data_IF_311087382886
#
_entry.id   IF_311087382886
#
_cell.length_a   1.000
_cell.length_b   1.000
_cell.length_c   1.000
_cell.angle_alpha   90.00
_cell.angle_beta   90.00
_cell.angle_gamma   90.00
#
_symmetry.space_group_name_H-M   'P 1'
#
loop_
_entity.id
_entity.type
_entity.pdbx_description
1 polymer ?
#
# COMPACT_ATOMS: atom_id res chain seq x y z
N UNK A 1 -11.38 4.94 -18.97
CA UNK A 1 -12.17 5.53 -17.93
C UNK A 1 -12.89 4.35 -17.76
N UNK A 2 -13.09 4.39 -16.47
CA UNK A 2 -14.20 3.34 -15.84
C UNK A 2 -14.07 3.73 -14.44
N UNK A 3 -15.16 2.90 -13.63
CA UNK A 3 -15.16 2.89 -12.11
C UNK A 3 -14.35 1.73 -11.98
N UNK A 4 -14.13 1.91 -10.97
CA UNK A 4 -12.74 1.11 -10.00
C UNK A 4 -12.99 0.77 -8.27
N UNK A 5 -13.06 0.14 -8.10
CA UNK A 5 -13.56 -0.10 -6.50
C UNK A 5 -12.02 -0.82 -6.01
N UNK A 6 -11.40 0.28 -4.98
CA UNK A 6 -10.06 0.28 -4.57
C UNK A 6 -10.32 -0.06 -3.27
N UNK A 7 -9.33 -1.07 -2.59
CA UNK A 7 -9.54 -1.71 -1.32
C UNK A 7 -7.97 -1.80 -0.60
N UNK A 8 -8.06 -1.77 0.52
CA UNK A 8 -6.85 -1.18 1.07
C UNK A 8 -6.73 -2.00 2.25
N UNK A 9 -5.69 -2.47 2.77
CA UNK A 9 -5.92 -3.77 3.58
C UNK A 9 -4.06 -4.20 4.33
N UNK A 10 -3.60 -3.66 3.35
CA UNK A 10 -2.06 -4.27 3.66
C UNK A 10 -1.32 -3.54 4.85
N UNK A 11 -1.90 -2.51 5.70
CA UNK A 11 -1.40 -1.92 6.89
C UNK A 11 -2.47 -2.12 7.84
N UNK A 12 -2.54 -0.81 8.89
CA UNK A 12 -3.13 -0.93 10.06
C UNK A 12 -4.50 0.08 9.46
N UNK A 13 -4.47 0.57 8.77
CA UNK A 13 -5.58 0.91 8.13
C UNK A 13 -6.50 -0.22 7.25
N UNK A 14 -7.54 0.17 7.25
CA UNK A 14 -8.69 -0.77 6.44
C UNK A 14 -9.78 0.48 5.87
N UNK A 15 -9.57 0.51 4.31
CA UNK A 15 -10.10 1.73 3.64
C UNK A 15 -10.64 1.14 2.24
N UNK A 16 -11.60 1.61 1.74
CA UNK A 16 -12.33 1.51 0.79
C UNK A 16 -12.89 2.53 -0.23
N UNK A 17 -12.79 2.92 -1.46
CA UNK A 17 -13.07 3.85 -2.05
C UNK A 17 -13.61 3.44 -3.53
N UNK A 18 -14.18 4.69 -4.03
CA UNK A 18 -14.96 4.39 -5.24
C UNK A 18 -14.27 5.50 -5.85
N UNK A 19 -13.85 5.24 -7.44
CA UNK A 19 -13.29 5.94 -8.34
C UNK A 19 -13.89 5.97 -10.04
N UNK A 20 -14.22 6.85 -10.12
CA UNK A 20 -14.81 7.15 -11.76
C UNK A 20 -14.05 7.92 -12.29
N UNK A 21 -13.78 7.34 -13.59
CA UNK A 21 -12.72 8.37 -14.67
C UNK A 21 -11.24 9.37 -13.88
N UNK A 22 -10.64 8.01 -12.67
CA UNK A 22 -9.77 8.49 -12.00
C UNK A 22 -10.23 9.32 -10.78
N UNK A 23 -10.98 9.67 -11.04
CA UNK A 23 -11.92 10.52 -9.58
C UNK A 23 -12.52 9.60 -8.39
N UNK A 24 -11.83 10.04 -7.11
CA UNK A 24 -12.40 9.47 -6.04
C UNK A 24 -13.97 10.05 -5.64
N UNK A 25 -15.07 8.97 -5.60
CA UNK A 25 -16.23 9.82 -5.57
C UNK A 25 -16.58 9.28 -4.14
N UNK A 26 -16.11 8.56 -3.69
CA UNK A 26 -16.88 7.97 -2.05
C UNK A 26 -15.44 7.29 -1.16
N UNK A 27 -15.09 7.73 -0.54
CA UNK A 27 -14.17 6.98 0.56
C UNK A 27 -14.24 6.43 1.90
N UNK A 28 -13.94 5.67 2.35
CA UNK A 28 -14.03 5.01 3.85
C UNK A 28 -12.80 4.55 3.91
N UNK A 29 -12.79 5.14 5.96
CA UNK A 29 -11.40 4.37 6.04
C UNK A 29 -11.53 4.22 7.89
N UNK A 30 -10.63 2.99 8.21
CA UNK A 30 -11.00 3.00 9.50
C UNK A 30 -8.95 2.81 9.97
N UNK A 31 -8.73 3.60 11.08
CA UNK A 31 -7.23 3.62 11.64
C UNK A 31 -7.38 3.00 13.00
N UNK A 32 -8.80 2.39 13.74
CA UNK A 32 -8.20 1.76 14.83
C UNK A 32 -7.59 0.59 14.70
N UNK A 33 -7.86 -0.31 13.75
CA UNK A 33 -6.78 -1.47 13.58
C UNK A 33 -7.33 -2.93 13.58
N UNK A 34 -6.80 -3.67 13.31
CA UNK A 34 -7.41 -4.59 13.86
C UNK A 34 -9.00 -5.46 13.56
N UNK A 35 -9.90 -4.25 12.32
CA UNK A 35 -10.93 -4.50 12.26
C UNK A 35 -11.01 -4.91 10.76
N UNK A 36 -10.39 -5.32 9.89
CA UNK A 36 -10.23 -5.58 8.49
C UNK A 36 -11.52 -6.28 8.05
N UNK A 37 -11.52 -7.30 8.00
CA UNK A 37 -12.54 -8.57 8.21
C UNK A 37 -14.23 -8.50 8.35
N UNK A 38 -14.30 -7.65 9.37
CA UNK A 38 -15.11 -6.55 10.31
C UNK A 38 -15.75 -5.31 9.53
N UNK A 39 -14.64 -4.90 9.11
CA UNK A 39 -15.65 -3.38 8.40
C UNK A 39 -15.50 -3.60 7.08
N UNK A 40 -14.42 -4.09 6.46
CA UNK A 40 -13.96 -4.03 4.76
C UNK A 40 -15.71 -4.57 4.13
N UNK A 41 -16.07 -5.15 4.16
CA UNK A 41 -17.70 -5.51 3.84
C UNK A 41 -18.61 -4.07 3.92
N UNK A 42 -18.76 -3.87 4.90
CA UNK A 42 -19.48 -2.55 4.89
C UNK A 42 -19.44 -1.06 4.10
N UNK A 43 -18.02 -1.33 4.42
CA UNK A 43 -17.11 -0.30 3.20
C UNK A 43 -17.04 -0.19 1.63
N UNK A 44 -17.22 -1.28 1.47
CA UNK A 44 -17.72 -2.13 0.30
C UNK A 44 -19.03 -1.93 -0.54
N UNK A 45 -20.08 -2.16 0.39
CA UNK A 45 -21.35 -2.13 0.22
C UNK A 45 -21.59 -0.64 0.21
N UNK A 46 -21.26 0.06 0.89
CA UNK A 46 -21.31 1.92 0.76
C UNK A 46 -20.78 2.44 -0.39
N UNK A 47 -19.71 1.51 -0.46
CA UNK A 47 -18.86 2.28 -2.04
C UNK A 47 -19.70 1.99 -3.47
N UNK A 48 -20.09 0.93 -3.40
CA UNK A 48 -21.42 0.36 -4.55
C UNK A 48 -22.44 1.18 -4.61
N UNK A 49 -23.26 1.08 -3.75
CA UNK A 49 -23.80 2.10 -3.32
C UNK A 49 -24.42 3.40 -4.00
N UNK A 50 -22.70 3.99 -3.83
CA UNK A 50 -22.34 4.95 -4.98
C UNK A 50 -21.93 4.95 -6.09
N UNK A 51 -22.37 3.79 -6.71
CA UNK A 51 -22.11 3.51 -8.14
C UNK A 51 -23.60 3.52 -9.06
N UNK A 52 -24.44 3.72 -8.24
CA UNK A 52 -25.71 4.25 -8.58
C UNK A 52 -26.81 2.98 -9.58
N UNK A 53 -25.78 1.87 -9.33
CA UNK A 53 -26.32 0.42 -10.19
C UNK A 53 -25.36 0.77 -11.48
N UNK A 54 -24.56 1.68 -11.82
CA UNK A 54 -23.72 1.39 -12.55
C UNK A 54 -22.55 0.26 -12.74
N UNK A 55 -22.16 -0.44 -13.53
CA UNK A 55 -21.14 -1.48 -13.81
C UNK A 55 -19.73 -1.08 -13.07
N UNK A 56 -19.47 -2.04 -12.53
CA UNK A 56 -17.66 -1.93 -12.04
C UNK A 56 -17.07 -2.44 -13.45
N UNK A 57 -15.87 -1.75 -13.55
CA UNK A 57 -15.23 -2.09 -14.73
C UNK A 57 -13.45 -2.79 -14.13
N UNK A 58 -13.29 -2.82 -12.81
CA UNK A 58 -11.97 -3.17 -12.35
C UNK A 58 -12.27 -2.93 -10.59
N UNK A 59 -11.54 -3.92 -9.66
CA UNK A 59 -11.39 -4.01 -8.73
C UNK A 59 -9.74 -3.73 -8.42
N UNK A 60 -9.31 -2.98 -7.56
CA UNK A 60 -7.95 -2.70 -7.47
C UNK A 60 -7.36 -2.95 -5.65
N UNK A 61 -6.57 -3.53 -5.64
CA UNK A 61 -6.43 -3.96 -4.21
C UNK A 61 -4.37 -4.14 -3.84
N UNK A 62 -4.27 -3.13 -2.61
CA UNK A 62 -3.01 -3.73 -2.67
C UNK A 62 -2.57 -5.27 -2.55
N UNK A 63 -1.06 -5.32 -3.07
CA UNK A 63 -0.71 -6.41 -3.42
C UNK A 63 0.48 -6.94 -2.13
N UNK A 64 0.49 -6.11 -1.52
CA UNK A 64 1.89 -6.21 -0.52
C UNK A 64 3.22 -5.53 -1.27
N UNK A 65 4.27 -5.99 -0.19
CA UNK A 65 4.14 -6.50 1.27
C UNK A 65 3.13 -5.72 1.92
N UNK A 66 2.98 -6.43 2.98
CA UNK A 66 2.10 -5.52 4.17
C UNK A 66 1.96 -6.68 5.17
N UNK A 67 1.01 -6.46 6.21
CA UNK A 67 0.08 -7.40 7.00
C UNK A 67 -0.48 -8.61 6.36
N UNK A 68 -0.12 -9.89 6.69
CA UNK A 68 -0.05 -11.33 6.72
C UNK A 68 -1.64 -11.19 6.17
N UNK A 69 -2.25 -10.86 7.20
CA UNK A 69 -4.07 -11.49 7.66
C UNK A 69 -4.98 -10.16 6.59
N UNK A 70 -3.98 -9.07 7.07
CA UNK A 70 -4.97 -7.97 6.06
C UNK A 70 -4.93 -8.11 4.57
N UNK A 71 -3.07 -8.58 4.24
CA UNK A 71 -3.50 -8.75 2.50
C UNK A 71 -4.41 -9.86 1.94
N UNK A 72 -4.67 -11.01 3.00
CA UNK A 72 -5.29 -12.30 2.60
C UNK A 72 -6.76 -11.47 2.91
N UNK A 73 -7.08 -10.84 3.86
CA UNK A 73 -8.80 -10.74 3.53
C UNK A 73 -8.97 -9.27 2.50
N UNK A 74 -7.96 -8.64 2.36
CA UNK A 74 -8.15 -7.90 1.02
C UNK A 74 -7.93 -7.93 -0.08
N UNK A 75 -7.16 -9.17 -0.79
CA UNK A 75 -7.14 -9.54 -2.05
C UNK A 75 -8.37 -10.96 -2.20
N UNK A 76 -8.73 -11.79 -1.21
CA UNK A 76 -9.78 -12.35 -0.87
C UNK A 76 -11.27 -11.77 -1.61
N UNK A 77 -11.16 -10.48 -0.49
CA UNK A 77 -12.55 -10.30 -1.13
C UNK A 77 -12.63 -9.25 -2.46
N UNK A 78 -11.27 -8.92 -3.04
CA UNK A 78 -11.17 -8.09 -3.92
C UNK A 78 -11.66 -9.40 -5.57
N UNK A 79 -10.78 -10.23 -5.24
CA UNK A 79 -11.41 -11.38 -5.76
C UNK A 79 -12.39 -12.28 -6.34
N UNK A 80 -13.26 -11.97 -4.90
CA UNK A 80 -14.65 -12.49 -5.02
C UNK A 80 -15.64 -11.04 -5.55
N UNK A 81 -15.11 -10.06 -5.20
CA UNK A 81 -15.82 -8.92 -5.86
C UNK A 81 -15.70 -8.90 -7.40
N UNK A 82 -14.33 -9.05 -7.83
CA UNK A 82 -13.69 -9.11 -9.42
C UNK A 82 -14.71 -10.30 -10.05
N UNK A 83 -14.93 -11.24 -9.51
CA UNK A 83 -15.24 -12.71 -9.85
C UNK A 83 -16.62 -12.78 -10.06
N UNK A 84 -17.39 -11.82 -8.98
CA UNK A 84 -19.32 -11.74 -9.00
C UNK A 84 -19.70 -10.50 -10.12
N UNK A 85 -19.00 -9.49 -10.18
CA UNK A 85 -19.01 -8.47 -10.91
C UNK A 85 -18.91 -8.62 -12.13
N UNK A 86 -17.91 -9.69 -13.03
CA UNK A 86 -17.02 -9.79 -14.27
C UNK A 86 -16.69 -8.50 -14.42
N UNK A 87 -15.95 -8.30 -13.43
CA UNK A 87 -15.09 -7.33 -13.60
C UNK A 87 -13.80 -7.38 -13.22
N UNK A 88 -12.64 -6.41 -13.84
CA UNK A 88 -10.97 -6.89 -13.87
C UNK A 88 -10.17 -6.58 -12.56
N UNK A 89 -9.18 -7.55 -12.43
CA UNK A 89 -8.78 -7.51 -11.00
C UNK A 89 -7.15 -6.46 -11.28
N UNK A 90 -6.81 -5.69 -10.44
CA UNK A 90 -5.93 -4.61 -10.62
C UNK A 90 -4.84 -4.81 -9.30
N UNK A 91 -3.53 -5.06 -9.47
CA UNK A 91 -2.38 -5.40 -8.31
C UNK A 91 -1.75 -3.95 -8.11
N UNK A 92 -1.91 -3.29 -6.93
CA UNK A 92 -1.34 -2.41 -6.79
C UNK A 92 0.23 -2.34 -5.96
N UNK A 93 1.12 -2.08 -5.57
CA UNK A 93 2.26 -2.55 -4.57
C UNK A 93 2.01 -1.68 -3.76
N UNK A 94 2.45 -1.99 -2.61
CA UNK A 94 1.93 -1.59 -1.42
C UNK A 94 2.27 -0.27 -1.13
N UNK A 95 4.53 -0.46 -1.77
CA UNK A 95 5.68 0.76 -1.35
C UNK A 95 5.43 2.07 -2.96
N UNK A 96 4.64 1.03 -3.71
CA UNK A 96 4.66 1.83 -4.63
C UNK A 96 3.28 3.27 -4.72
N UNK A 97 1.79 2.24 -3.90
CA UNK A 97 1.27 3.26 -3.22
C UNK A 97 1.50 4.42 -2.04
N UNK A 98 2.61 3.74 -1.51
CA UNK A 98 3.19 4.66 -0.23
C UNK A 98 3.76 5.92 -0.93
N UNK A 99 4.87 5.39 -1.71
CA UNK A 99 5.91 6.18 -2.67
C UNK A 99 4.81 7.97 -3.41
N UNK A 100 4.17 7.25 -4.06
CA UNK A 100 2.81 7.94 -5.22
C UNK A 100 2.41 8.76 -3.63
N UNK A 101 1.69 8.43 -2.56
CA UNK A 101 1.17 9.24 -1.92
C UNK A 101 2.41 10.42 -1.08
N UNK A 102 3.26 9.80 -0.72
CA UNK A 102 4.15 10.93 0.01
C UNK A 102 4.59 11.81 -1.26
N UNK A 103 4.79 12.08 -2.94
CA UNK A 103 4.88 12.64 -4.08
C UNK A 103 3.77 13.82 -4.01
N UNK A 104 2.27 12.92 -3.53
CA UNK A 104 1.38 13.54 -3.99
C UNK A 104 0.95 14.69 -2.79
N UNK A 105 1.44 14.23 -1.42
CA UNK A 105 0.79 15.31 -0.34
C UNK A 105 2.46 16.18 -0.35
N UNK A 106 3.70 16.19 -0.53
CA UNK A 106 5.32 16.58 -0.26
C UNK A 106 5.66 16.95 -1.51
N UNK A 107 5.86 18.22 -1.72
CA UNK A 107 6.95 19.24 -2.73
C UNK A 107 8.45 18.44 -2.24
N UNK A 108 8.59 17.44 -3.28
CA UNK A 108 9.64 15.95 -3.54
C UNK A 108 11.01 16.91 -4.51
N UNK A 109 11.92 17.00 -4.00
CA UNK A 109 13.11 17.51 -4.80
C UNK A 109 13.45 16.97 -5.90
N UNK A 110 13.57 17.29 -7.34
CA UNK A 110 13.74 16.89 -8.28
C UNK A 110 14.55 15.25 -8.59
N UNK A 111 15.68 15.31 -7.31
CA UNK A 111 16.52 14.49 -7.87
C UNK A 111 16.75 13.81 -6.55
N UNK A 112 15.88 13.97 -5.76
CA UNK A 112 15.62 13.28 -4.36
C UNK A 112 14.86 11.86 -4.71
N UNK A 113 15.48 10.65 -3.60
CA UNK A 113 14.53 9.77 -3.88
C UNK A 113 13.58 9.42 -2.85
N UNK A 114 12.59 8.90 -2.71
CA UNK A 114 11.30 8.36 -1.99
C UNK A 114 11.56 7.09 -1.40
N UNK A 115 11.78 6.57 0.16
CA UNK A 115 11.68 5.58 0.44
C UNK A 115 10.70 5.01 1.46
N UNK A 116 9.56 4.57 0.66
CA UNK A 116 8.49 3.96 1.63
C UNK A 116 8.93 2.95 2.26
N UNK A 117 8.73 2.35 3.96
CA UNK A 117 9.08 1.67 4.84
C UNK A 117 7.72 1.13 5.50
N UNK A 118 7.66 -0.12 5.63
CA UNK A 118 6.56 -0.87 6.31
C UNK A 118 6.92 -1.58 7.38
N UNK A 119 6.25 -1.30 9.01
CA UNK A 119 7.33 -2.07 9.27
C UNK A 119 6.95 -4.02 9.37
N UNK A 120 7.94 -4.26 9.64
CA UNK A 120 8.45 -5.97 9.26
C UNK A 120 8.84 -6.42 10.89
N UNK A 121 8.47 -5.75 11.81
CA UNK A 121 8.72 -5.97 13.36
C UNK A 121 10.42 -5.61 13.58
N UNK A 122 10.70 -4.74 14.74
CA UNK A 122 12.06 -4.83 15.78
C UNK A 122 12.39 -3.64 14.22
N UNK A 123 13.71 -3.74 14.21
CA UNK A 123 14.26 -2.69 13.56
C UNK A 123 14.03 -2.89 11.79
N UNK A 124 13.23 -3.89 11.88
CA UNK A 124 13.39 -4.42 10.21
C UNK A 124 12.02 -3.90 9.59
N UNK A 125 12.27 -3.33 8.06
CA UNK A 125 11.34 -2.42 7.53
C UNK A 125 11.25 -3.13 6.25
N UNK A 126 10.05 -3.77 5.53
CA UNK A 126 9.93 -3.48 4.30
C UNK A 126 10.65 -2.61 3.34
N UNK A 127 11.30 -2.16 2.31
CA UNK A 127 11.18 -0.90 1.78
C UNK A 127 11.66 -1.08 0.07
N UNK A 128 11.44 -0.15 -0.35
CA UNK A 128 11.89 -0.37 -1.91
C UNK A 128 12.46 1.56 -2.14
N UNK A 129 13.50 1.65 -2.79
CA UNK A 129 13.67 2.83 -3.00
C UNK A 129 12.73 3.52 -4.44
N UNK A 130 12.18 4.75 -4.54
CA UNK A 130 11.66 5.20 -5.90
C UNK A 130 12.22 6.54 -6.19
N UNK A 131 12.30 6.92 -7.29
CA UNK A 131 12.67 8.61 -7.51
C UNK A 131 11.78 9.19 -7.50
N UNK A 132 11.74 10.49 -7.67
CA UNK A 132 11.16 11.63 -7.20
C UNK A 132 9.91 11.54 -7.89
N UNK A 133 9.68 11.06 -9.06
CA UNK A 133 8.20 10.68 -9.88
C UNK A 133 7.37 9.70 -9.37
N UNK A 134 8.30 8.87 -8.49
CA UNK A 134 7.68 7.97 -7.74
C UNK A 134 7.55 6.37 -8.85
N UNK A 135 8.51 6.66 -9.40
CA UNK A 135 8.88 5.72 -10.46
C UNK A 135 10.12 4.19 -9.80
N UNK A 136 10.23 3.14 -9.87
CA UNK A 136 11.01 2.28 -8.61
C UNK A 136 12.26 2.60 -9.68
N UNK A 137 13.06 2.78 -8.64
CA UNK A 137 14.64 2.88 -8.75
C UNK A 137 15.40 1.85 -7.25
N UNK A 138 14.77 0.80 -7.02
CA UNK A 138 15.52 -0.10 -6.80
C UNK A 138 14.16 -1.37 -6.43
N UNK A 139 14.66 -2.40 -5.97
CA UNK A 139 13.91 -3.83 -5.73
C UNK A 139 13.17 -3.77 -4.17
N UNK A 140 12.48 -4.41 -4.03
CA UNK A 140 11.46 -4.40 -2.84
C UNK A 140 12.36 -5.01 -2.18
N UNK A 141 12.60 -5.32 -0.86
CA UNK A 141 13.81 -5.09 0.35
C UNK A 141 13.11 -5.70 1.85
N UNK A 142 13.55 -6.92 2.45
CA UNK A 142 13.05 -6.97 3.80
C UNK A 142 15.31 -6.29 4.62
N UNK A 143 14.98 -5.05 4.71
CA UNK A 143 15.73 -4.70 5.40
C UNK A 143 16.10 -4.61 7.10
N UNK A 144 16.98 -4.55 7.97
CA UNK A 144 17.77 -4.42 9.57
C UNK A 144 18.16 -3.09 9.20
N UNK A 145 17.70 -2.13 9.64
CA UNK A 145 17.97 -0.88 9.99
C UNK A 145 19.18 -0.69 10.59
N UNK A 146 20.19 -0.29 10.48
CA UNK A 146 21.41 0.34 10.98
C UNK A 146 21.54 1.73 10.61
N UNK A 147 22.75 2.34 11.96
CA UNK A 147 23.08 3.21 11.02
C UNK A 147 24.04 3.82 9.81
N UNK A 148 24.66 2.41 9.27
CA UNK A 148 24.93 2.26 7.84
C UNK A 148 24.08 2.25 6.74
N UNK A 149 22.52 2.24 6.85
CA UNK A 149 21.35 2.00 5.89
C UNK A 149 21.33 3.22 5.18
N UNK A 150 21.19 3.28 4.23
CA UNK A 150 20.94 4.17 2.79
C UNK A 150 22.29 4.91 2.89
N UNK A 151 23.46 4.80 3.65
CA UNK A 151 24.43 5.96 3.69
C UNK A 151 24.98 6.15 1.78
N UNK A 152 24.91 4.94 1.18
CA UNK A 152 25.32 5.30 0.02
C UNK A 152 24.78 6.79 -1.30
N UNK A 153 23.22 6.57 -0.78
CA UNK A 153 22.20 7.86 -0.98
C UNK A 153 22.64 9.03 -0.32
N UNK A 154 22.72 9.13 0.91
CA UNK A 154 22.19 9.96 1.70
C UNK A 154 23.74 10.76 1.59
N UNK A 155 24.95 9.70 1.69
CA UNK A 155 26.58 10.32 1.67
C UNK A 155 26.47 11.72 0.12
N UNK A 156 26.05 11.68 -0.68
CA UNK A 156 25.75 11.74 -2.26
C UNK A 156 25.55 13.60 -2.45
N UNK A 157 24.78 13.89 -1.06
CA UNK A 157 24.27 14.91 -1.14
C UNK A 157 22.54 15.44 -1.21
N UNK A 158 22.22 13.99 -2.24
CA UNK A 158 20.54 13.90 -2.23
C UNK A 158 19.72 13.46 -0.90
N UNK A 159 18.72 13.83 -1.34
CA UNK A 159 17.70 13.76 -0.40
C UNK A 159 17.00 12.11 -0.39
N UNK A 160 16.54 11.71 0.82
CA UNK A 160 15.71 10.35 0.88
C UNK A 160 14.59 10.70 1.63
N UNK A 161 13.57 11.32 1.58
CA UNK A 161 11.84 10.68 1.78
C UNK A 161 11.87 9.57 2.74
N UNK A 162 11.80 9.14 3.60
CA UNK A 162 11.32 8.18 4.60
C UNK A 162 9.96 8.31 5.16
N UNK A 163 9.22 7.27 4.29
CA UNK A 163 7.72 7.29 5.29
C UNK A 163 6.78 6.40 5.32
N UNK A 164 6.35 6.30 5.97
CA UNK A 164 5.18 4.76 6.24
C UNK A 164 5.44 4.38 7.68
N UNK A 165 4.86 3.45 8.11
CA UNK A 165 4.63 2.90 9.50
C UNK A 165 5.87 2.46 9.98
N UNK A 166 7.21 1.82 8.99
CA UNK A 166 8.68 1.51 9.57
C UNK A 166 9.17 2.75 9.83
N UNK A 167 8.77 3.96 9.11
CA UNK A 167 10.07 5.07 9.02
C UNK A 167 9.79 5.87 10.04
N UNK A 168 8.80 5.97 11.05
CA UNK A 168 9.34 6.31 12.29
C UNK A 168 9.88 6.02 13.35
N UNK A 169 9.83 4.34 13.48
CA UNK A 169 11.11 3.76 14.24
C UNK A 169 12.99 4.26 13.80
N UNK A 170 12.77 4.54 12.39
CA UNK A 170 14.05 4.75 11.41
C UNK A 170 14.50 5.50 11.96
N UNK A 171 14.08 6.82 12.28
CA UNK A 171 14.57 8.35 12.97
C UNK A 171 15.35 8.67 13.44
N UNK A 172 15.46 7.70 14.46
CA UNK A 172 16.43 7.49 15.79
C UNK A 172 17.73 7.19 15.15
N UNK A 173 18.19 5.89 14.41
CA UNK A 173 18.90 5.73 13.83
C UNK A 173 19.68 6.22 12.50
N UNK A 174 18.73 6.10 11.38
CA UNK A 174 19.12 6.96 10.51
C UNK A 174 19.24 8.72 10.36
N UNK A 175 20.09 9.05 10.79
CA UNK A 175 20.52 10.33 11.37
C UNK A 175 21.03 11.43 10.61
N UNK A 176 21.26 11.38 9.32
CA UNK A 176 21.72 11.89 7.93
C UNK A 176 21.15 13.60 7.93
N UNK A 177 21.69 14.83 7.70
CA UNK A 177 20.73 15.95 7.50
C UNK A 177 19.82 15.48 6.18
N UNK A 178 20.71 14.74 5.26
CA UNK A 178 20.17 14.45 3.80
C UNK A 178 18.26 13.48 3.80
N UNK A 179 18.29 12.94 5.53
CA UNK A 179 17.02 12.05 5.75
C UNK A 179 15.96 13.00 5.93
N UNK A 180 15.18 13.14 5.39
CA UNK A 180 13.86 13.70 5.18
C UNK A 180 12.18 12.75 5.98
N UNK A 181 12.15 12.66 7.01
CA UNK A 181 11.02 11.72 7.63
C UNK A 181 9.64 12.36 7.24
N UNK A 182 9.00 11.53 6.35
CA UNK A 182 7.51 12.27 6.41
C UNK A 182 6.67 11.59 7.05
N UNK A 183 5.74 12.08 8.05
CA UNK A 183 5.25 12.04 8.73
C UNK A 183 3.70 11.81 8.13
N UNK A 184 3.08 10.87 9.12
CA UNK A 184 1.14 10.93 8.81
C UNK A 184 0.66 10.24 7.09
N UNK A 185 2.12 9.54 6.48
CA UNK A 185 1.82 9.12 5.30
C UNK A 185 1.02 7.38 5.48
N UNK A 186 0.05 7.15 5.03
CA UNK A 186 -0.30 5.53 5.52
C UNK A 186 -0.73 5.13 4.27
N UNK A 187 -1.00 3.93 3.40
CA UNK A 187 -1.73 3.27 2.40
C UNK A 187 -3.55 3.71 2.59
N UNK A 188 -3.71 4.33 1.87
CA UNK A 188 -4.96 4.61 1.73
C UNK A 188 -5.66 4.49 0.63
N UNK A 189 -6.82 3.86 0.17
CA UNK A 189 -7.34 3.61 -0.73
C UNK A 189 -8.13 4.23 -1.65
N UNK A 190 -8.31 5.32 -1.24
CA UNK A 190 -8.49 6.83 -2.19
C UNK A 190 -7.34 6.80 -3.15
N UNK A 191 -5.97 6.72 -2.47
CA UNK A 191 -4.59 7.06 -2.44
C UNK A 191 -4.15 6.36 -4.19
N UNK A 192 -5.06 5.62 -4.18
CA UNK A 192 -4.56 4.23 -5.27
C UNK A 192 -5.26 4.77 -6.35
N UNK A 193 -6.38 5.51 -6.59
CA UNK A 193 -7.25 5.96 -7.76
C UNK A 193 -6.56 6.07 -8.98
N UNK A 194 -5.47 7.08 -9.03
CA UNK A 194 -4.54 7.57 -10.46
C UNK A 194 -3.25 5.92 -10.54
N UNK A 195 -3.29 5.59 -10.10
CA UNK A 195 -2.45 3.94 -9.63
C UNK A 195 -3.22 3.10 -10.73
N UNK A 196 -4.89 2.93 -10.51
CA UNK A 196 -5.54 2.02 -10.19
C UNK A 196 -5.85 2.56 -11.76
N UNK A 197 -6.19 3.55 -12.10
CA UNK A 197 -6.14 3.81 -13.15
C UNK A 197 -5.22 3.96 -14.64
N UNK A 198 -4.44 3.86 -14.04
CA UNK A 198 -2.96 4.26 -14.97
C UNK A 198 -3.05 2.69 -15.12
N UNK A 199 -3.53 1.88 -14.51
CA UNK A 199 -3.20 0.11 -15.00
C UNK A 199 -4.40 -0.16 -15.66
N UNK A 200 -5.66 0.39 -15.11
CA UNK A 200 -6.46 0.23 -16.27
C UNK A 200 -6.50 0.40 -17.95
N UNK A 201 -5.98 1.84 -17.90
CA UNK A 201 -5.39 2.09 -19.23
C UNK A 201 -4.55 1.01 -20.13
N UNK A 202 -3.48 0.82 -19.27
CA UNK A 202 -2.36 0.28 -19.86
C UNK A 202 -2.46 -0.90 -19.99
N UNK A 203 -3.69 -1.98 -19.16
CA UNK A 203 -3.99 -3.40 -19.55
C UNK A 203 -3.76 -4.47 -18.50
N UNK A 204 -2.99 -3.24 -17.72
CA UNK A 204 -2.43 -4.12 -16.40
C UNK A 204 -2.95 -5.05 -15.58
N UNK A 205 -3.47 -6.14 -15.54
CA UNK A 205 -4.81 -6.89 -14.78
C UNK A 205 -3.67 -8.31 -14.37
N UNK A 206 -4.44 -8.67 -13.39
CA UNK A 206 -4.03 -9.76 -13.14
C UNK A 206 -5.52 -11.00 -12.68
N UNK A 207 -4.85 -12.35 -13.27
CA UNK A 207 -5.63 -13.28 -13.38
C UNK A 207 -6.40 -13.19 -11.56
N UNK A 208 -7.09 -13.39 -11.76
CA UNK A 208 -8.59 -13.92 -10.37
C UNK A 208 -8.47 -15.01 -9.60
N UNK A 209 -8.45 -15.62 -10.62
CA UNK A 209 -7.98 -17.22 -9.86
C UNK A 209 -6.88 -17.64 -9.67
N UNK A 210 -5.60 -17.16 -9.60
CA UNK A 210 -4.22 -17.60 -9.43
C UNK A 210 -3.69 -16.38 -8.96
N UNK A 211 -4.18 -14.77 -8.64
CA UNK A 211 -3.42 -14.09 -8.16
C UNK A 211 -3.26 -14.56 -6.40
N UNK A 212 -2.12 -14.22 -6.14
CA UNK A 212 -1.60 -14.04 -4.90
C UNK A 212 -1.02 -12.67 -4.40
N UNK A 213 -1.32 -12.48 -2.84
CA UNK A 213 -0.59 -11.27 -2.71
C UNK A 213 0.94 -11.68 -2.45
N UNK A 214 2.10 -10.73 -2.84
CA UNK A 214 3.54 -10.25 -2.20
C UNK A 214 3.78 -10.54 -1.23
N UNK A 215 4.19 -11.96 -0.48
CA UNK A 215 4.93 -12.28 0.85
C UNK A 215 6.48 -11.75 0.29
N UNK A 216 7.07 -11.20 1.03
CA UNK A 216 7.62 -10.70 1.34
C UNK A 216 8.95 -11.80 1.89
N UNK A 217 8.01 -12.50 3.09
CA UNK A 217 8.58 -13.24 3.89
C UNK A 217 7.83 -14.60 4.03
N UNK A 218 8.11 -15.80 4.28
CA UNK A 218 7.45 -16.48 4.94
C UNK A 218 6.45 -16.42 5.89
N UNK A 219 5.46 -16.58 6.19
CA UNK A 219 4.39 -17.06 7.63
C UNK A 219 5.47 -17.79 8.35
N UNK A 220 5.73 -17.30 9.75
CA UNK A 220 6.25 -17.41 11.12
C UNK A 220 5.30 -17.60 12.11
N UNK A 221 4.37 -18.97 12.02
CA UNK A 221 3.42 -18.81 13.14
C UNK A 221 4.19 -18.36 14.44
N UNK A 222 3.30 -17.63 15.33
CA UNK A 222 3.88 -17.59 16.57
C UNK A 222 3.59 -18.54 17.66
N UNK A 223 4.11 -19.08 17.95
CA UNK A 223 3.80 -20.11 19.37
C UNK A 223 3.38 -19.20 20.23
N UNK A 224 2.41 -19.81 20.71
CA UNK A 224 1.20 -18.79 22.19
C UNK A 224 2.02 -18.84 23.14
N UNK A 225 2.39 -18.71 24.15
CA UNK A 225 2.93 -18.44 24.93
C UNK A 225 1.87 -19.20 25.92
N UNK A 226 0.85 -18.89 25.89
CA UNK A 226 -0.50 -19.49 26.86
C UNK A 226 -0.44 -21.27 26.59
N UNK A 227 -0.26 -21.93 27.39
CA UNK A 227 -0.48 -23.46 27.53
C UNK A 227 -1.85 -23.31 27.82
N UNK A 228 -3.13 -23.72 26.29
CA UNK A 228 -4.45 -23.83 27.20
C UNK A 228 -4.28 -25.42 28.00
N UNK A 229 -4.90 -24.94 29.16
CA UNK A 229 -4.79 -26.42 30.39
C UNK A 229 -6.57 -26.95 29.88
#
# INVERSE_FOLDING_TARGET
MGSILLIETSAKICSAALAVDGKVVFSKKNDEGMAHARLLPGFVDEALKNLGGAKIDAVAVSSGPGSYTGLRIGVATAKGLAFGYDALLIAVPTLELLAYTVKSSVEVEPDALICPMIDARRMEVYSQLFDSEAKEAGETQAEIITEDSYKEFLQTGKKVYFAGDGAAKCSSVITSENAVFVDSIEPDAANMAELAERRLRNGEFVDVAYFEPFYLKDFVATQSKHKVL
#
